data_IF_861926010843
#
_entry.id   IF_861926010843
#
_cell.length_a   1.000
_cell.length_b   1.000
_cell.length_c   1.000
_cell.angle_alpha   90.00
_cell.angle_beta   90.00
_cell.angle_gamma   90.00
#
_symmetry.space_group_name_H-M   'P 1'
#
loop_
_entity.id
_entity.type
_entity.pdbx_description
1 polymer ?
#
# COMPACT_ATOMS: atom_id res chain seq x y z
N UNK A 1 -15.37 -31.38 -17.21
CA UNK A 1 -14.70 -29.39 -17.51
C UNK A 1 -15.41 -28.81 -16.48
N UNK A 2 -14.83 -28.39 -15.32
CA UNK A 2 -15.37 -27.57 -14.54
C UNK A 2 -14.24 -26.28 -14.19
N UNK A 3 -14.97 -25.18 -14.47
CA UNK A 3 -14.18 -24.19 -14.15
C UNK A 3 -13.94 -23.74 -12.49
N UNK A 4 -13.17 -23.64 -12.15
CA UNK A 4 -13.28 -23.14 -10.81
C UNK A 4 -13.83 -22.03 -10.34
N UNK A 5 -15.00 -22.17 -9.47
CA UNK A 5 -15.73 -21.01 -9.10
C UNK A 5 -14.94 -19.38 -8.30
N UNK A 6 -14.68 -18.19 -9.10
CA UNK A 6 -13.90 -17.19 -8.26
C UNK A 6 -14.58 -17.12 -6.67
N UNK A 7 -13.41 -17.95 -5.69
CA UNK A 7 -13.93 -17.84 -4.46
C UNK A 7 -14.44 -16.56 -4.28
N UNK A 8 -15.30 -16.45 -3.43
CA UNK A 8 -15.92 -14.85 -2.34
C UNK A 8 -14.37 -14.37 -1.89
N UNK A 9 -13.98 -13.03 -2.18
CA UNK A 9 -13.43 -12.07 -1.58
C UNK A 9 -14.07 -12.10 -0.19
N UNK A 10 -13.52 -12.61 0.61
CA UNK A 10 -14.01 -12.13 1.83
C UNK A 10 -13.68 -10.53 2.58
N UNK A 11 -15.19 -10.02 2.35
CA UNK A 11 -14.87 -7.83 3.06
C UNK A 11 -14.20 -8.69 4.14
N UNK A 12 -13.24 -8.47 4.76
CA UNK A 12 -12.68 -8.07 5.86
C UNK A 12 -13.46 -6.31 6.44
N UNK A 13 -14.41 -6.19 6.99
CA UNK A 13 -14.53 -5.20 7.40
C UNK A 13 -13.31 -4.75 8.50
N UNK A 14 -13.20 -3.59 8.20
CA UNK A 14 -11.78 -3.32 8.64
C UNK A 14 -12.20 -2.57 10.24
N UNK A 15 -12.20 -3.40 11.25
CA UNK A 15 -12.67 -3.08 12.67
C UNK A 15 -11.06 -2.57 13.66
N UNK A 16 -10.58 -1.06 13.16
CA UNK A 16 -9.60 -0.12 14.30
C UNK A 16 -9.61 -0.44 15.74
N UNK A 17 -10.54 -1.16 16.72
CA UNK A 17 -10.37 -1.35 18.00
C UNK A 17 -9.50 -2.22 18.23
N UNK A 18 -8.29 -2.37 18.03
CA UNK A 18 -7.57 -3.87 18.23
C UNK A 18 -5.89 -3.48 18.52
N UNK A 19 -5.45 -2.45 17.40
CA UNK A 19 -4.21 -2.07 17.92
C UNK A 19 -3.75 -0.41 18.14
N UNK A 20 -3.37 -0.01 19.19
CA UNK A 20 -2.64 1.21 18.96
C UNK A 20 -1.24 1.17 18.48
N UNK A 21 -0.82 1.44 17.48
CA UNK A 21 0.04 1.46 16.83
C UNK A 21 0.85 2.97 17.28
N UNK A 22 2.11 2.77 18.09
CA UNK A 22 2.68 4.06 18.03
C UNK A 22 3.15 4.08 16.81
N UNK A 23 1.95 5.42 15.56
CA UNK A 23 2.57 5.35 14.33
C UNK A 23 1.14 5.72 13.55
N UNK A 24 1.09 6.37 12.71
CA UNK A 24 -0.01 6.04 11.66
C UNK A 24 -1.00 4.50 11.45
N UNK A 25 -1.97 5.05 11.26
CA UNK A 25 -2.32 3.51 11.72
C UNK A 25 -3.17 3.32 10.40
N UNK A 26 -2.29 2.22 9.40
CA UNK A 26 -2.14 1.57 8.04
C UNK A 26 -3.20 1.05 7.75
N UNK A 27 -4.26 1.36 6.86
CA UNK A 27 -5.62 0.44 6.33
C UNK A 27 -5.14 -0.26 5.14
N UNK A 28 -4.23 -0.24 4.63
CA UNK A 28 -4.18 -0.94 3.68
C UNK A 28 -2.88 -0.41 2.98
N UNK A 29 -2.08 -1.39 2.73
CA UNK A 29 -0.61 -1.21 1.66
C UNK A 29 -0.37 -2.20 1.02
N UNK A 30 0.34 -1.86 -0.28
CA UNK A 30 0.64 -3.06 -0.80
C UNK A 30 1.34 -2.18 -2.50
N UNK A 31 1.69 -3.47 -3.57
CA UNK A 31 2.36 -2.56 -4.67
C UNK A 31 0.90 -2.01 -5.47
N UNK A 32 0.80 -1.41 -6.00
CA UNK A 32 -0.32 -1.40 -7.54
C UNK A 32 0.51 0.01 -8.29
N UNK A 33 -0.31 0.17 -9.20
CA UNK A 33 0.18 1.26 -10.22
C UNK A 33 -0.48 2.53 -10.54
N UNK A 34 -0.04 3.71 -10.76
CA UNK A 34 -0.20 4.85 -11.08
C UNK A 34 0.18 5.54 -12.43
N UNK A 35 -0.77 6.40 -13.12
CA UNK A 35 -0.47 6.96 -14.12
C UNK A 35 0.40 8.00 -13.65
N UNK A 36 1.77 8.20 -14.20
CA UNK A 36 2.77 9.74 -14.09
C UNK A 36 2.32 10.93 -13.85
N UNK A 37 2.69 11.90 -13.35
CA UNK A 37 1.67 13.20 -13.83
C UNK A 37 2.32 14.08 -14.98
N UNK A 38 3.95 13.88 -15.22
CA UNK A 38 4.42 14.54 -16.73
C UNK A 38 4.07 13.65 -18.02
N UNK A 39 4.64 12.35 -17.89
CA UNK A 39 4.38 11.74 -18.77
C UNK A 39 3.79 10.47 -18.13
N UNK A 40 2.70 10.09 -19.05
CA UNK A 40 1.92 9.73 -18.64
C UNK A 40 1.81 8.02 -18.97
N UNK A 41 3.05 7.44 -18.20
CA UNK A 41 3.62 5.92 -18.20
C UNK A 41 2.79 5.52 -16.96
N UNK A 42 2.52 4.38 -17.01
CA UNK A 42 2.21 3.46 -15.68
C UNK A 42 3.47 3.06 -15.04
N UNK A 43 3.88 3.22 -13.27
CA UNK A 43 4.63 3.22 -13.00
C UNK A 43 3.91 2.42 -11.59
N UNK A 44 4.60 1.24 -11.28
CA UNK A 44 4.52 0.44 -10.01
C UNK A 44 5.39 1.25 -9.01
N UNK A 45 4.10 1.02 -8.32
CA UNK A 45 4.62 2.15 -6.57
C UNK A 45 4.35 1.32 -5.56
N UNK A 46 4.72 0.98 -4.35
CA UNK A 46 4.16 0.72 -2.95
C UNK A 46 3.55 1.23 -2.50
N UNK A 47 2.11 1.28 -1.76
CA UNK A 47 1.14 2.23 -1.42
C UNK A 47 1.14 1.56 -0.15
N UNK A 48 0.72 3.19 0.84
CA UNK A 48 0.40 2.61 2.17
C UNK A 48 -0.96 3.89 2.07
N UNK A 49 -2.07 3.26 2.70
CA UNK A 49 -2.65 4.02 2.83
C UNK A 49 -3.28 4.45 4.36
N UNK A 50 -3.36 5.32 4.91
CA UNK A 50 -3.96 5.81 6.32
C UNK A 50 -4.69 6.12 6.50
N UNK A 51 -5.43 6.72 7.68
CA UNK A 51 -6.27 7.18 7.67
C UNK A 51 -6.89 9.09 7.69
N UNK A 52 -5.99 9.54 6.66
CA UNK A 52 -5.74 11.03 6.40
C UNK A 52 -5.26 10.90 4.90
N UNK A 53 -4.48 10.07 4.45
CA UNK A 53 -3.62 10.03 3.33
C UNK A 53 -3.10 8.73 2.19
N UNK A 54 -3.19 9.09 1.02
CA UNK A 54 -2.49 7.65 0.67
C UNK A 54 -1.14 8.37 0.00
N UNK A 55 -0.04 7.44 0.50
CA UNK A 55 1.71 7.62 0.53
C UNK A 55 1.86 6.86 -0.33
N UNK A 56 2.60 6.77 -1.47
CA UNK A 56 3.61 6.11 -2.32
C UNK A 56 5.37 6.49 -2.07
N UNK A 57 5.93 5.00 -2.84
CA UNK A 57 7.25 5.05 -2.21
C UNK A 57 7.68 3.89 -3.83
N UNK A 58 9.16 3.77 -3.98
CA UNK A 58 9.74 3.43 -5.21
C UNK A 58 9.71 1.81 -4.76
N UNK A 59 10.22 1.35 -3.73
CA UNK A 59 9.78 -0.16 -2.87
C UNK A 59 9.13 -0.13 -1.39
N UNK A 60 9.19 -1.13 -0.96
CA UNK A 60 8.17 -1.42 0.57
C UNK A 60 9.21 -1.14 1.64
N UNK A 61 10.71 -0.25 1.21
CA UNK A 61 11.78 0.15 2.57
C UNK A 61 11.18 1.62 2.57
N UNK A 62 10.40 1.89 3.86
CA UNK A 62 10.74 2.97 5.05
C UNK A 62 12.12 3.02 5.05
N UNK A 63 12.48 4.41 4.93
CA UNK A 63 13.75 4.99 4.76
C UNK A 63 14.75 3.78 6.03
N UNK A 64 15.98 2.97 5.16
CA UNK A 64 17.23 2.89 5.32
C UNK A 64 17.82 4.75 5.55
N UNK A 65 18.33 5.31 6.39
CA UNK A 65 18.55 6.86 6.44
C UNK A 65 19.96 6.13 5.10
N UNK A 66 20.04 7.04 4.67
CA UNK A 66 21.09 7.29 3.49
C UNK A 66 22.64 7.55 3.96
N UNK A 67 23.32 6.57 3.92
CA UNK A 67 24.57 6.81 4.49
C UNK A 67 25.37 6.89 3.67
N UNK A 68 24.85 7.46 2.45
CA UNK A 68 26.00 7.71 1.60
C UNK A 68 25.93 9.00 1.71
N UNK A 69 25.13 9.99 2.51
CA UNK A 69 25.11 11.40 2.52
C UNK A 69 25.90 11.64 3.78
N UNK A 70 26.93 10.67 4.34
CA UNK A 70 27.76 11.04 5.77
C UNK A 70 29.08 11.26 4.91
#
# INVERSE_FOLDING_TARGET
>A
MDLPKPGSLRSQSYNPATKTPVGPLVLKSGYCVKQGNVRKSWKRRYFILDENSVNYFKCEQVNSPDLSKL
#
